data_IF_668976700215
#
_entry.id   IF_668976700215
#
_cell.length_a   1.000
_cell.length_b   1.000
_cell.length_c   1.000
_cell.angle_alpha   90.00
_cell.angle_beta   90.00
_cell.angle_gamma   90.00
#
_symmetry.space_group_name_H-M   'P 1'
#
loop_
_entity.id
_entity.type
_entity.pdbx_description
1 polymer ?
#
# COMPACT_ATOMS: atom_id res chain seq x y z
N UNK A 1 13.17 -7.84 -25.93
CA UNK A 1 12.45 -6.55 -24.77
C UNK A 1 13.81 -5.71 -25.09
N UNK A 2 13.58 -4.76 -25.50
CA UNK A 2 14.68 -3.23 -26.26
C UNK A 2 15.32 -2.91 -24.48
N UNK A 3 16.26 -1.92 -24.64
CA UNK A 3 17.14 -1.33 -23.25
C UNK A 3 15.45 -0.36 -23.45
N UNK A 4 15.15 0.45 -24.12
CA UNK A 4 13.66 1.54 -24.14
C UNK A 4 12.42 0.90 -23.08
N UNK A 5 12.41 -0.56 -23.72
CA UNK A 5 10.63 -0.63 -23.16
C UNK A 5 10.86 -1.49 -21.72
N UNK A 6 12.50 -1.57 -21.48
CA UNK A 6 13.19 -1.74 -19.60
C UNK A 6 12.53 -0.39 -19.21
N UNK A 7 13.36 0.68 -19.88
CA UNK A 7 13.09 1.71 -18.73
C UNK A 7 11.96 2.11 -18.53
N UNK A 8 10.93 1.97 -19.80
CA UNK A 8 9.34 2.67 -19.73
C UNK A 8 8.48 1.31 -18.23
N UNK A 9 9.12 0.25 -18.42
CA UNK A 9 8.05 -0.14 -17.18
C UNK A 9 9.02 -0.44 -16.04
N UNK A 10 10.42 0.17 -16.16
CA UNK A 10 11.13 0.97 -14.49
C UNK A 10 9.92 1.80 -14.10
N UNK A 11 9.84 2.60 -14.88
CA UNK A 11 9.32 3.92 -14.72
C UNK A 11 7.34 3.78 -14.40
N UNK A 12 6.91 2.88 -15.00
CA UNK A 12 5.51 2.90 -14.66
C UNK A 12 5.62 2.32 -13.35
N UNK A 13 6.11 0.66 -13.14
CA UNK A 13 6.75 0.53 -11.70
C UNK A 13 6.78 1.32 -10.85
N UNK A 14 8.03 2.18 -10.98
CA UNK A 14 8.25 3.22 -9.77
C UNK A 14 7.13 4.22 -9.51
N UNK A 15 6.36 4.71 -10.66
CA UNK A 15 4.89 5.19 -10.38
C UNK A 15 4.00 4.35 -10.13
N UNK A 16 3.86 3.19 -9.68
CA UNK A 16 2.89 2.48 -9.05
C UNK A 16 2.87 2.29 -8.00
N UNK A 17 4.33 1.60 -7.48
CA UNK A 17 4.45 1.74 -6.05
C UNK A 17 4.53 2.63 -5.19
N UNK A 18 4.87 3.84 -5.98
CA UNK A 18 5.14 5.63 -5.44
C UNK A 18 3.85 5.72 -5.04
N UNK A 19 2.83 5.59 -5.70
CA UNK A 19 1.44 5.79 -5.08
C UNK A 19 0.71 5.15 -4.41
N UNK A 20 1.22 3.99 -4.67
CA UNK A 20 0.52 2.74 -3.18
C UNK A 20 1.05 3.25 -2.29
N UNK A 21 2.80 3.04 -1.94
CA UNK A 21 3.19 4.03 -0.82
C UNK A 21 2.13 5.38 -0.39
N UNK A 22 2.22 6.56 -0.96
CA UNK A 22 1.33 7.15 -0.33
C UNK A 22 -0.13 7.41 -0.07
N UNK A 23 -0.97 6.19 -0.63
CA UNK A 23 -2.23 6.05 -0.47
C UNK A 23 -1.96 4.97 0.90
N UNK A 24 -1.50 4.48 0.68
CA UNK A 24 -1.02 3.53 2.51
C UNK A 24 -0.78 4.52 3.44
N UNK A 25 0.20 5.04 3.51
CA UNK A 25 0.68 6.47 4.28
C UNK A 25 -0.60 7.37 4.54
N UNK A 26 -1.43 7.51 4.04
CA UNK A 26 -2.25 8.73 4.32
C UNK A 26 -3.59 7.52 5.19
N UNK A 27 -3.79 6.21 4.31
CA UNK A 27 -4.74 5.27 5.56
C UNK A 27 -4.43 5.04 6.54
N UNK A 28 -2.91 5.07 7.05
CA UNK A 28 -2.67 4.36 8.29
C UNK A 28 -2.24 5.45 9.22
N UNK A 29 -2.03 7.21 8.58
CA UNK A 29 -1.69 7.80 9.04
C UNK A 29 -3.18 8.17 9.69
N UNK A 30 -4.22 8.67 8.82
CA UNK A 30 -5.72 8.44 9.48
C UNK A 30 -6.06 8.01 10.32
N UNK A 31 -5.75 6.61 10.24
CA UNK A 31 -6.10 5.56 11.48
C UNK A 31 -5.80 5.60 12.79
N UNK A 32 -4.10 5.86 12.83
CA UNK A 32 -3.25 5.62 13.71
C UNK A 32 -2.88 6.99 14.53
N UNK A 33 -3.01 7.74 13.72
CA UNK A 33 -2.87 9.20 14.38
C UNK A 33 -3.94 10.22 14.45
N UNK A 34 -4.54 10.25 15.70
CA UNK A 34 -5.64 10.92 16.26
C UNK A 34 -5.50 12.21 16.29
N UNK A 35 -4.26 12.43 16.45
CA UNK A 35 -3.87 14.29 16.93
C UNK A 35 -2.39 14.60 16.18
N UNK A 36 -2.94 14.91 14.76
CA UNK A 36 -1.78 15.05 13.83
C UNK A 36 -0.86 16.28 14.03
N UNK A 37 -0.88 16.85 15.24
CA UNK A 37 -0.26 17.99 15.76
C UNK A 37 0.89 17.72 16.56
N UNK A 38 1.23 16.37 17.10
CA UNK A 38 1.92 15.94 18.00
C UNK A 38 3.23 15.95 16.93
N UNK A 39 4.86 16.40 17.80
CA UNK A 39 5.83 15.90 17.08
C UNK A 39 6.31 14.80 17.01
N UNK A 40 5.94 13.91 16.21
CA UNK A 40 6.11 12.85 15.45
C UNK A 40 5.41 11.29 15.87
N UNK A 41 5.69 10.27 15.49
CA UNK A 41 4.77 8.98 15.95
C UNK A 41 5.10 8.33 17.61
N UNK A 42 4.27 8.34 18.45
CA UNK A 42 4.85 7.98 20.02
C UNK A 42 4.84 6.41 19.58
N UNK A 43 5.00 5.91 20.75
CA UNK A 43 5.32 4.27 20.42
C UNK A 43 4.41 3.45 20.11
N UNK A 44 3.14 3.68 20.08
CA UNK A 44 1.89 3.15 20.02
C UNK A 44 0.99 3.26 18.71
N UNK A 45 1.49 4.55 17.63
CA UNK A 45 1.36 5.03 16.75
C UNK A 45 1.88 3.83 16.37
N UNK A 46 3.44 3.93 16.51
CA UNK A 46 4.28 2.93 15.51
C UNK A 46 3.71 1.34 15.31
N UNK A 47 3.46 0.90 16.42
CA UNK A 47 2.74 -0.48 16.26
C UNK A 47 1.66 -0.61 15.97
N UNK A 48 0.55 0.87 15.80
CA UNK A 48 -0.70 1.09 14.90
C UNK A 48 -0.08 0.86 13.39
N UNK A 49 0.54 1.56 12.62
CA UNK A 49 1.32 1.86 11.48
C UNK A 49 2.10 0.37 11.02
N UNK A 50 2.73 -0.27 11.84
CA UNK A 50 3.07 -1.63 11.35
C UNK A 50 1.87 -2.42 10.98
N UNK A 51 0.68 -2.23 12.08
CA UNK A 51 -0.32 -3.47 11.86
C UNK A 51 -1.36 -2.86 10.90
N UNK A 52 -1.33 -1.72 10.49
CA UNK A 52 -2.02 -1.24 9.86
C UNK A 52 -1.86 -1.54 8.38
N UNK A 53 -0.51 -1.73 7.86
CA UNK A 53 0.39 -1.80 6.77
C UNK A 53 0.63 -3.48 6.70
N UNK A 54 0.71 -3.99 7.65
CA UNK A 54 0.62 -5.33 7.19
C UNK A 54 -1.40 -5.95 6.70
N UNK A 55 -1.63 -5.31 7.55
CA UNK A 55 -3.31 -5.77 7.49
C UNK A 55 -4.00 -5.71 5.68
N UNK A 56 -3.28 -4.08 5.72
CA UNK A 56 -3.00 -3.46 3.99
C UNK A 56 -3.05 -4.46 3.07
N UNK A 57 -1.23 -5.18 3.38
CA UNK A 57 -1.06 -5.93 2.40
C UNK A 57 -1.79 -7.17 2.28
N UNK A 58 -2.12 -8.24 3.44
CA UNK A 58 -3.20 -9.26 3.62
C UNK A 58 -4.23 -8.82 2.49
N UNK A 59 -4.82 -7.93 2.78
CA UNK A 59 -5.90 -7.40 2.22
C UNK A 59 -5.99 -7.57 0.95
N UNK A 60 -4.78 -7.04 0.38
CA UNK A 60 -4.47 -7.03 -1.06
C UNK A 60 -4.44 -7.97 -1.76
N UNK A 61 -3.15 -9.09 -0.75
CA UNK A 61 -3.17 -9.65 -1.37
C UNK A 61 -4.22 -11.29 -1.78
N UNK A 62 -5.31 -10.87 -0.88
CA UNK A 62 -6.95 -11.76 -0.93
C UNK A 62 -7.27 -11.30 -2.21
N UNK A 63 -7.09 -9.82 -2.67
CA UNK A 63 -8.16 -8.83 -3.61
C UNK A 63 -7.44 -10.20 -4.71
N UNK A 64 -6.42 -9.56 -5.12
CA UNK A 64 -5.03 -9.75 -6.16
C UNK A 64 -5.68 -11.32 -6.33
N UNK A 65 -5.52 -11.83 -5.26
CA UNK A 65 -6.12 -13.68 -6.06
C UNK A 65 -7.27 -13.82 -5.84
N UNK A 66 -8.19 -13.29 -5.50
CA UNK A 66 -9.67 -13.46 -5.79
C UNK A 66 -9.64 -12.36 -7.16
N UNK A 67 -9.05 -11.62 -7.65
CA UNK A 67 -9.24 -10.76 -9.15
C UNK A 67 -8.54 -12.09 -10.45
N UNK A 68 -7.42 -12.90 -10.19
CA UNK A 68 -6.46 -13.73 -10.83
C UNK A 68 -7.85 -14.75 -11.05
N UNK A 69 -8.73 -14.91 -10.13
CA UNK A 69 -9.31 -16.32 -9.68
C UNK A 69 -10.51 -16.25 -10.98
N UNK A 70 -10.56 -15.15 -11.20
CA UNK A 70 -12.11 -14.99 -12.41
C UNK A 70 -13.27 -14.97 -11.46
N UNK A 71 -14.78 -13.91 -12.12
CA UNK A 71 -15.93 -14.23 -11.41
C UNK A 71 -16.74 -15.69 -11.36
N UNK A 72 -16.40 -16.52 -10.03
CA UNK A 72 -17.02 -17.53 -9.35
C UNK A 72 -18.85 -16.99 -9.74
N UNK A 73 -19.28 -17.46 -11.02
CA UNK A 73 -20.82 -17.39 -11.03
C UNK A 73 -21.19 -18.42 -10.49
N UNK A 74 -21.58 -18.77 -10.11
CA UNK A 74 -22.61 -19.63 -8.91
C UNK A 74 -24.26 -19.31 -9.31
#
# INVERSE_FOLDING_TARGET
MSEEQRKELELVWKSQITRQIIDLTKKCFESCVPNPNTKGLNKNDKVCFQNCVSNYLDSAAIISASLQSGPQTR
#
